data_IF_026822630466
#
_entry.id   IF_026822630466
#
_cell.length_a   1.000
_cell.length_b   1.000
_cell.length_c   1.000
_cell.angle_alpha   90.00
_cell.angle_beta   90.00
_cell.angle_gamma   90.00
#
_symmetry.space_group_name_H-M   'P 1'
#
loop_
_entity.id
_entity.type
_entity.pdbx_description
1 polymer ?
#
# COMPACT_ATOMS: atom_id res chain seq x y z
N UNK A 1 7.73 -8.87 -32.35
CA UNK A 1 7.11 -10.02 -32.15
C UNK A 1 8.42 -11.80 -31.74
N UNK A 2 10.02 -11.46 -32.29
CA UNK A 2 10.37 -12.21 -32.48
C UNK A 2 11.39 -11.94 -30.80
N UNK A 3 11.51 -11.09 -30.21
CA UNK A 3 12.41 -10.45 -29.52
C UNK A 3 11.42 -10.95 -27.95
N UNK A 4 9.93 -10.80 -27.98
CA UNK A 4 8.90 -11.17 -27.54
C UNK A 4 9.46 -12.51 -26.66
N UNK A 5 8.77 -13.64 -27.90
CA UNK A 5 9.14 -14.83 -27.96
C UNK A 5 10.51 -15.67 -27.29
N UNK A 6 11.54 -15.36 -27.40
CA UNK A 6 13.02 -15.22 -26.40
C UNK A 6 13.26 -15.04 -24.86
N UNK A 7 12.53 -14.07 -24.45
CA UNK A 7 12.23 -13.26 -23.08
C UNK A 7 11.37 -14.39 -22.20
N UNK A 8 9.99 -14.84 -22.85
CA UNK A 8 9.21 -16.20 -22.37
C UNK A 8 10.17 -17.00 -22.16
N UNK A 9 10.41 -17.50 -23.38
CA UNK A 9 11.48 -19.29 -23.28
C UNK A 9 12.77 -18.66 -22.27
N UNK A 10 13.31 -18.13 -21.89
CA UNK A 10 14.20 -18.10 -21.06
C UNK A 10 13.71 -17.71 -19.88
N UNK A 11 12.63 -16.92 -19.30
CA UNK A 11 12.01 -17.25 -18.03
C UNK A 11 11.28 -18.19 -17.80
N UNK A 12 11.28 -19.67 -18.32
CA UNK A 12 10.50 -20.63 -18.65
C UNK A 12 12.34 -22.23 -18.24
N UNK A 13 13.11 -21.68 -18.66
CA UNK A 13 13.97 -22.09 -18.18
C UNK A 13 14.77 -22.04 -16.85
N UNK A 14 14.74 -20.92 -16.03
CA UNK A 14 15.15 -20.36 -14.71
C UNK A 14 13.85 -21.27 -14.11
N UNK A 15 12.65 -21.67 -14.23
CA UNK A 15 11.99 -22.51 -13.24
C UNK A 15 11.70 -24.00 -13.49
N UNK A 16 13.11 -24.46 -14.24
CA UNK A 16 13.53 -25.85 -14.03
C UNK A 16 14.74 -26.34 -13.04
N UNK A 17 14.94 -25.36 -12.14
CA UNK A 17 16.26 -25.88 -11.53
C UNK A 17 15.87 -25.70 -9.72
N UNK A 18 14.43 -25.91 -9.71
CA UNK A 18 14.11 -26.29 -8.06
C UNK A 18 14.53 -28.14 -8.18
N UNK A 19 15.59 -27.81 -7.28
CA UNK A 19 15.50 -29.44 -6.53
C UNK A 19 14.68 -29.76 -5.70
N UNK A 20 14.06 -30.21 -6.00
CA UNK A 20 12.75 -31.38 -5.21
C UNK A 20 13.68 -32.38 -4.14
N UNK A 21 14.16 -31.50 -3.15
CA UNK A 21 13.93 -32.14 -2.02
C UNK A 21 13.42 -32.87 -1.80
N UNK A 22 13.22 -34.54 -1.83
CA UNK A 22 12.19 -34.92 -1.53
C UNK A 22 12.66 -35.54 -0.02
N UNK A 23 12.02 -35.36 1.03
CA UNK A 23 11.94 -36.24 2.56
C UNK A 23 13.06 -37.76 2.35
N UNK A 24 13.93 -37.45 2.91
CA UNK A 24 14.41 -38.18 3.72
C UNK A 24 13.25 -39.13 4.72
N UNK A 25 12.92 -40.28 4.89
CA UNK A 25 12.20 -41.65 5.29
C UNK A 25 12.55 -41.22 6.87
N UNK A 26 12.57 -40.45 8.04
CA UNK A 26 12.17 -40.82 9.05
C UNK A 26 11.25 -41.90 9.60
N UNK A 27 12.00 -43.02 9.71
CA UNK A 27 11.68 -44.47 10.12
C UNK A 27 11.58 -44.17 11.60
N UNK A 28 10.78 -44.00 11.95
CA UNK A 28 10.06 -44.34 13.46
C UNK A 28 9.84 -45.84 13.32
N UNK A 29 10.56 -46.31 14.26
CA UNK A 29 10.26 -47.92 14.57
C UNK A 29 8.90 -47.92 15.40
N UNK A 30 7.79 -48.49 15.09
CA UNK A 30 6.41 -48.66 15.83
C UNK A 30 6.68 -49.57 16.73
N UNK A 31 7.02 -49.46 18.25
CA UNK A 31 6.93 -50.55 19.50
C UNK A 31 5.21 -50.67 19.42
N UNK A 32 5.14 -51.86 19.50
CA UNK A 32 3.62 -52.13 19.72
C UNK A 32 3.31 -52.62 20.88
N UNK A 33 2.44 -51.33 21.64
CA UNK A 33 2.06 -51.57 22.32
C UNK A 33 0.43 -51.91 22.63
N UNK A 34 -0.06 -53.21 22.93
CA UNK A 34 -0.99 -53.37 23.48
C UNK A 34 -1.11 -53.10 25.20
N UNK A 35 -2.22 -52.41 24.90
CA UNK A 35 -3.27 -52.29 26.11
C UNK A 35 -4.44 -51.37 26.27
N UNK A 36 -5.41 -52.09 26.60
CA UNK A 36 -6.93 -51.80 26.81
C UNK A 36 -7.07 -50.97 27.89
N UNK A 37 -7.23 -50.14 27.72
CA UNK A 37 -7.60 -49.34 29.01
C UNK A 37 -9.04 -48.35 28.46
N UNK A 38 -10.40 -48.52 29.04
CA UNK A 38 -11.16 -47.71 29.01
C UNK A 38 -10.92 -46.66 29.89
N UNK A 39 -11.18 -45.93 29.72
CA UNK A 39 -10.96 -44.39 30.78
C UNK A 39 -12.17 -43.31 30.13
N UNK A 40 -13.57 -43.57 30.38
CA UNK A 40 -14.46 -43.20 30.50
C UNK A 40 -13.71 -41.70 31.23
N UNK A 41 -13.58 -40.29 30.36
CA UNK A 41 -13.10 -38.97 31.26
C UNK A 41 -14.81 -38.47 31.27
N UNK A 42 -15.19 -38.12 32.06
CA UNK A 42 -16.20 -37.45 32.34
C UNK A 42 -16.02 -36.06 31.85
N UNK A 43 -16.76 -35.32 31.06
CA UNK A 43 -17.02 -34.21 30.39
C UNK A 43 -17.00 -33.32 32.01
N UNK A 44 -16.24 -32.61 32.50
CA UNK A 44 -16.28 -31.81 33.41
C UNK A 44 -15.72 -30.60 32.02
N UNK A 45 -17.57 -29.86 32.21
CA UNK A 45 -17.77 -28.63 31.94
C UNK A 45 -16.85 -27.63 32.31
N UNK A 46 -16.27 -26.73 31.88
CA UNK A 46 -15.26 -25.60 32.11
C UNK A 46 -16.47 -24.64 32.86
N UNK A 47 -16.23 -24.57 34.46
CA UNK A 47 -17.03 -23.61 35.34
C UNK A 47 -16.07 -22.19 34.72
N UNK A 48 -17.29 -21.65 33.69
CA UNK A 48 -16.83 -20.43 33.32
C UNK A 48 -17.05 -19.60 34.94
N UNK A 49 -16.02 -19.26 35.55
CA UNK A 49 -15.75 -18.19 36.63
C UNK A 49 -16.01 -16.70 35.87
N UNK A 50 -17.06 -16.62 36.04
CA UNK A 50 -17.62 -14.77 35.60
C UNK A 50 -17.18 -14.40 37.05
N UNK A 51 -15.59 -13.25 36.65
CA UNK A 51 -15.25 -12.15 37.51
C UNK A 51 -15.83 -11.14 37.45
N UNK A 52 -17.61 -11.02 37.81
CA UNK A 52 -18.19 -10.15 37.67
C UNK A 52 -17.32 -8.68 38.80
N UNK A 53 -15.93 -8.63 37.81
CA UNK A 53 -16.09 -7.66 38.60
C UNK A 53 -17.25 -6.08 39.25
N UNK A 54 -17.30 -6.53 40.76
CA UNK A 54 -18.39 -5.50 40.36
C UNK A 54 -17.34 -4.04 40.98
N UNK A 55 -17.33 -3.06 40.33
CA UNK A 55 -16.59 -1.93 41.01
C UNK A 55 -17.97 -1.25 40.21
N UNK A 56 -19.31 -0.83 41.67
CA UNK A 56 -20.12 -0.16 41.81
C UNK A 56 -19.25 1.11 42.42
N UNK A 57 -18.22 2.06 41.46
CA UNK A 57 -18.32 3.16 42.51
C UNK A 57 -19.83 4.37 41.64
N UNK A 58 -20.44 4.20 42.77
CA UNK A 58 -21.75 4.86 43.32
C UNK A 58 -21.52 5.93 43.29
N UNK A 59 -21.44 6.78 41.91
CA UNK A 59 -21.52 8.14 41.86
C UNK A 59 -22.78 8.54 41.68
N UNK A 60 -23.50 9.12 42.45
CA UNK A 60 -24.86 9.98 42.24
C UNK A 60 -24.89 10.50 40.85
N UNK A 61 -25.84 9.92 40.48
CA UNK A 61 -26.44 11.02 39.29
C UNK A 61 -26.90 12.51 39.97
N UNK A 62 -25.85 13.21 39.53
CA UNK A 62 -26.53 14.03 39.61
C UNK A 62 -28.10 14.79 39.28
N UNK A 63 -28.93 15.17 40.08
CA UNK A 63 -30.21 15.04 38.74
C UNK A 63 -29.85 16.25 38.26
N UNK A 64 -29.60 16.33 37.19
CA UNK A 64 -29.69 17.91 36.44
C UNK A 64 -31.29 17.79 35.88
N UNK A 65 -31.54 18.37 36.40
CA UNK A 65 -33.24 19.01 36.03
C UNK A 65 -32.72 19.23 34.42
N UNK A 66 -33.89 18.75 33.49
CA UNK A 66 -33.73 19.10 32.39
C UNK A 66 -34.42 20.57 32.30
N UNK A 67 -33.62 21.55 32.07
CA UNK A 67 -34.18 22.83 31.59
C UNK A 67 -35.11 22.75 30.81
N UNK A 68 -36.11 23.04 30.47
CA UNK A 68 -37.77 23.29 30.31
C UNK A 68 -36.87 24.26 29.29
N UNK A 69 -36.68 24.22 27.81
CA UNK A 69 -36.37 25.07 26.88
C UNK A 69 -37.56 25.12 26.31
N UNK A 70 -38.20 26.19 26.51
CA UNK A 70 -39.23 26.37 25.85
C UNK A 70 -39.66 26.40 24.54
N UNK A 71 -40.28 25.69 23.49
CA UNK A 71 -39.91 25.99 21.92
C UNK A 71 -40.63 27.32 21.88
N UNK A 72 -39.44 27.84 21.64
CA UNK A 72 -39.73 29.20 20.43
C UNK A 72 -40.76 28.79 19.30
N UNK A 73 -41.67 29.54 19.18
CA UNK A 73 -42.83 29.99 18.86
C UNK A 73 -41.96 30.79 17.40
N UNK A 74 -41.89 30.44 16.28
CA UNK A 74 -41.55 30.80 15.63
C UNK A 74 -42.42 30.81 14.31
N UNK A 75 -43.56 32.24 14.25
CA UNK A 75 -44.52 32.56 13.71
C UNK A 75 -44.06 32.58 12.12
N UNK A 76 -45.36 31.85 11.08
CA UNK A 76 -44.98 31.55 9.74
C UNK A 76 -44.83 33.24 8.99
N UNK A 77 -44.08 33.64 8.57
CA UNK A 77 -43.78 34.57 7.55
C UNK A 77 -44.83 34.51 6.96
N UNK A 78 -45.87 35.00 6.31
CA UNK A 78 -46.40 34.87 5.43
C UNK A 78 -46.14 35.99 4.53
N UNK A 79 -45.23 35.16 3.27
CA UNK A 79 -44.94 35.71 2.32
C UNK A 79 -45.58 35.60 1.48
N UNK A 80 -46.27 36.66 0.76
CA UNK A 80 -47.55 37.56 -0.09
C UNK A 80 -46.64 37.04 -1.14
N UNK A 81 -47.41 36.33 -2.50
CA UNK A 81 -47.51 36.69 -3.80
C UNK A 81 -47.81 37.87 -4.19
N UNK A 82 -46.15 38.20 -5.14
CA UNK A 82 -45.83 39.82 -6.27
C UNK A 82 -45.89 39.10 -6.96
N UNK A 83 -46.87 38.60 -7.83
CA UNK A 83 -46.91 38.49 -9.61
C UNK A 83 -46.83 40.30 -10.34
N UNK A 84 -45.52 40.12 -10.77
CA UNK A 84 -45.14 40.96 -11.38
C UNK A 84 -44.73 40.47 -12.76
N UNK A 85 -45.61 40.76 -14.26
CA UNK A 85 -44.96 39.79 -15.34
C UNK A 85 -44.20 41.16 -15.97
N UNK A 86 -42.77 40.64 -16.22
CA UNK A 86 -42.27 41.34 -17.07
C UNK A 86 -42.61 41.42 -18.61
N UNK A 87 -42.74 43.25 -19.07
CA UNK A 87 -43.14 43.79 -19.96
C UNK A 87 -41.82 43.26 -21.17
N UNK A 88 -42.15 42.71 -22.23
CA UNK A 88 -41.70 42.66 -23.21
C UNK A 88 -41.39 43.97 -24.00
N UNK A 89 -39.77 44.43 -24.16
CA UNK A 89 -39.65 45.45 -24.95
C UNK A 89 -38.27 44.72 -25.24
N UNK A 90 -38.37 44.26 -26.95
CA UNK A 90 -37.45 44.76 -27.49
C UNK A 90 -36.74 45.78 -27.82
N UNK A 91 -35.17 45.83 -28.05
CA UNK A 91 -34.32 46.75 -29.31
C UNK A 91 -32.94 45.92 -29.36
N UNK A 92 -32.90 45.34 -30.34
CA UNK A 92 -31.24 44.93 -31.04
C UNK A 92 -30.40 45.88 -31.38
N UNK A 93 -29.38 45.85 -30.34
CA UNK A 93 -28.14 46.59 -30.69
C UNK A 93 -26.74 45.64 -30.52
N UNK A 94 -26.84 45.11 -31.76
CA UNK A 94 -25.03 44.45 -32.09
C UNK A 94 -23.90 44.80 -31.09
N UNK A 95 -23.83 44.53 -29.68
CA UNK A 95 -22.57 44.63 -29.16
C UNK A 95 -21.63 43.44 -29.89
N UNK A 96 -20.81 43.34 -30.60
CA UNK A 96 -19.73 42.80 -30.90
C UNK A 96 -19.19 42.31 -30.10
N UNK A 97 -19.15 41.42 -29.09
CA UNK A 97 -18.42 41.17 -27.77
C UNK A 97 -17.39 40.46 -28.80
N UNK A 98 -16.51 41.07 -28.46
CA UNK A 98 -14.66 40.38 -28.86
C UNK A 98 -14.75 39.19 -28.10
N UNK A 99 -15.08 37.82 -28.28
CA UNK A 99 -15.16 37.13 -27.06
C UNK A 99 -13.28 36.98 -27.85
N UNK A 100 -12.86 37.92 -26.27
CA UNK A 100 -11.22 37.20 -26.42
C UNK A 100 -11.29 36.31 -26.27
N UNK A 101 -10.68 34.98 -27.22
CA UNK A 101 -10.42 33.61 -26.71
C UNK A 101 -9.19 33.51 -25.26
N UNK A 102 -9.69 33.57 -24.36
CA UNK A 102 -9.25 33.01 -23.26
C UNK A 102 -8.09 31.92 -23.71
N UNK A 103 -6.83 32.43 -23.98
CA UNK A 103 -5.97 31.20 -24.24
C UNK A 103 -6.18 30.16 -22.94
N UNK A 104 -6.50 29.06 -23.24
CA UNK A 104 -6.75 28.22 -21.82
C UNK A 104 -5.00 27.39 -21.36
N UNK A 105 -4.69 28.09 -20.16
CA UNK A 105 -3.61 28.25 -19.52
C UNK A 105 -3.06 26.79 -19.48
N UNK A 106 -2.61 26.19 -20.22
CA UNK A 106 -2.45 24.25 -20.12
C UNK A 106 -0.84 24.30 -19.34
N UNK A 107 -1.53 24.14 -17.66
CA UNK A 107 -0.33 23.99 -17.02
C UNK A 107 0.13 22.81 -17.42
N UNK A 108 1.05 22.47 -18.01
CA UNK A 108 1.86 21.65 -18.22
C UNK A 108 2.41 20.93 -17.27
N UNK A 109 2.33 20.08 -16.59
CA UNK A 109 2.83 19.39 -16.02
C UNK A 109 3.72 18.43 -16.61
N UNK A 110 5.12 18.34 -15.95
CA UNK A 110 5.88 17.90 -16.14
C UNK A 110 5.79 16.16 -16.43
N UNK A 111 5.93 16.04 -17.88
CA UNK A 111 5.85 14.12 -18.48
C UNK A 111 5.90 13.38 -17.67
N UNK A 112 7.09 13.15 -17.02
CA UNK A 112 8.08 12.63 -16.48
C UNK A 112 7.14 12.30 -15.32
N UNK A 113 6.18 12.75 -14.72
CA UNK A 113 5.09 12.34 -13.43
C UNK A 113 3.96 11.65 -13.78
N UNK A 114 3.69 11.69 -14.99
CA UNK A 114 2.61 11.07 -15.83
C UNK A 114 3.19 9.88 -16.20
N UNK A 115 3.93 9.26 -16.47
CA UNK A 115 4.91 8.26 -17.13
C UNK A 115 5.19 6.95 -16.09
N UNK A 116 4.87 7.59 -15.05
CA UNK A 116 5.07 7.00 -13.63
C UNK A 116 3.90 6.29 -13.06
N UNK A 117 2.60 7.22 -13.73
CA UNK A 117 1.11 6.05 -13.57
C UNK A 117 1.17 5.00 -14.18
N UNK A 118 0.52 3.94 -13.83
CA UNK A 118 0.67 2.43 -14.30
C UNK A 118 -0.44 2.77 -15.09
N UNK A 119 -1.35 1.56 -15.78
CA UNK A 119 -2.48 1.53 -16.50
C UNK A 119 -3.53 2.30 -15.79
N UNK A 120 -4.00 3.38 -16.35
CA UNK A 120 -4.63 4.14 -15.15
C UNK A 120 -6.55 3.31 -15.84
N UNK A 121 -7.05 3.88 -15.26
CA UNK A 121 -8.60 3.60 -15.29
C UNK A 121 -9.53 3.30 -16.72
N UNK A 122 -9.13 4.80 -17.58
CA UNK A 122 -9.67 4.97 -18.58
C UNK A 122 -8.84 3.70 -19.37
N UNK A 123 -7.91 3.50 -19.23
CA UNK A 123 -7.73 2.05 -20.20
C UNK A 123 -8.06 0.79 -20.26
N UNK A 124 -8.29 0.19 -21.38
CA UNK A 124 -8.61 -1.02 -21.54
C UNK A 124 -8.13 -1.91 -20.83
N UNK A 125 -7.13 -1.66 -20.87
CA UNK A 125 -6.34 -2.75 -20.30
C UNK A 125 -6.19 -3.08 -18.80
N UNK A 126 -6.91 -1.86 -18.14
CA UNK A 126 -7.06 -1.56 -16.66
C UNK A 126 -7.73 -2.76 -15.91
N UNK A 127 -8.63 -3.45 -16.34
CA UNK A 127 -9.38 -4.75 -15.47
C UNK A 127 -7.72 -6.21 -16.02
N UNK A 128 -7.11 -6.06 -16.67
CA UNK A 128 -6.12 -7.05 -16.81
C UNK A 128 -4.95 -7.16 -15.71
N UNK A 129 -4.67 -6.21 -15.68
CA UNK A 129 -3.93 -5.38 -14.69
C UNK A 129 -4.44 -5.57 -12.91
N UNK A 130 -5.86 -5.13 -12.78
CA UNK A 130 -6.38 -5.61 -12.09
C UNK A 130 -6.50 -6.76 -11.66
N UNK A 131 -6.41 -7.97 -12.58
CA UNK A 131 -6.56 -8.97 -12.32
C UNK A 131 -5.09 -9.58 -11.77
N UNK A 132 -3.93 -9.45 -12.61
CA UNK A 132 -3.16 -9.79 -12.62
C UNK A 132 -2.21 -8.81 -10.97
N UNK A 133 -2.47 -8.10 -10.78
CA UNK A 133 -2.06 -7.59 -9.09
C UNK A 133 -2.83 -8.32 -7.93
N UNK A 134 -4.21 -8.80 -8.11
CA UNK A 134 -5.16 -9.77 -7.29
C UNK A 134 -4.72 -11.07 -7.34
N UNK A 135 -4.41 -11.58 -8.43
CA UNK A 135 -2.92 -12.82 -8.54
C UNK A 135 -2.07 -12.75 -7.78
N UNK A 136 -0.92 -11.92 -8.23
CA UNK A 136 -0.07 -11.70 -7.36
C UNK A 136 0.13 -11.70 -6.00
N UNK A 137 -0.97 -10.75 -5.77
CA UNK A 137 -1.20 -10.66 -4.18
C UNK A 137 -1.96 -12.14 -3.31
N UNK A 138 -2.24 -12.94 -3.75
CA UNK A 138 -3.06 -14.00 -3.83
C UNK A 138 -1.81 -15.13 -3.82
N UNK A 139 -0.50 -14.87 -4.32
CA UNK A 139 0.23 -15.54 -4.64
C UNK A 139 1.30 -15.19 -4.12
N UNK A 140 1.70 -14.21 -2.99
CA UNK A 140 2.78 -13.53 -1.99
C UNK A 140 2.35 -14.82 -1.11
N UNK A 141 3.30 -15.31 -0.52
CA UNK A 141 3.54 -15.76 0.84
C UNK A 141 3.83 -15.02 2.17
N UNK A 142 2.78 -15.34 3.31
CA UNK A 142 3.37 -14.70 4.48
C UNK A 142 2.62 -13.02 4.10
N UNK A 143 2.01 -12.89 5.70
CA UNK A 143 1.58 -11.42 5.99
C UNK A 143 1.97 -10.32 6.02
N UNK A 144 3.68 -10.20 5.69
CA UNK A 144 4.49 -9.32 6.05
C UNK A 144 4.60 -9.02 4.36
N UNK A 145 5.09 -9.81 4.02
CA UNK A 145 4.98 -9.44 2.07
C UNK A 145 3.94 -9.33 1.52
N UNK A 146 2.62 -9.90 1.83
CA UNK A 146 1.24 -9.36 1.44
C UNK A 146 0.89 -7.87 1.48
N UNK A 147 1.15 -7.16 2.89
CA UNK A 147 0.94 -6.11 3.15
C UNK A 147 1.79 -4.94 2.31
N UNK A 148 3.11 -5.29 2.56
CA UNK A 148 4.53 -4.67 1.25
C UNK A 148 3.70 -4.50 0.11
N UNK A 149 3.46 -5.71 -0.43
CA UNK A 149 2.88 -5.87 -1.89
C UNK A 149 1.48 -4.98 -2.28
N UNK A 150 1.04 -5.17 -1.05
CA UNK A 150 -0.38 -4.27 -1.13
C UNK A 150 -0.20 -2.79 -1.17
N UNK A 151 0.65 -2.28 -0.39
CA UNK A 151 1.31 -0.68 -0.51
C UNK A 151 1.78 -0.23 -1.11
N UNK A 152 2.38 -1.36 -2.21
CA UNK A 152 2.97 -1.18 -4.25
C UNK A 152 2.04 -0.84 -4.85
N UNK A 153 1.15 -1.48 -4.34
CA UNK A 153 -0.05 -1.48 -5.41
C UNK A 153 -1.18 -0.40 -4.87
N UNK A 154 -1.30 0.58 -3.96
CA UNK A 154 -1.73 1.57 -3.56
C UNK A 154 -1.10 2.34 -3.95
N UNK A 155 0.62 2.47 -3.65
CA UNK A 155 1.19 3.72 -4.23
C UNK A 155 0.75 3.59 -5.47
N UNK A 156 0.77 2.56 -6.37
CA UNK A 156 0.34 2.77 -8.23
C UNK A 156 -1.11 3.36 -7.98
N UNK A 157 -1.84 3.17 -7.50
CA UNK A 157 -3.09 4.22 -7.08
C UNK A 157 -3.19 5.30 -7.13
N UNK A 158 -2.56 5.81 -6.01
CA UNK A 158 -1.95 7.07 -5.65
C UNK A 158 -1.33 7.95 -6.83
N UNK A 159 -0.33 7.21 -7.70
CA UNK A 159 -0.12 7.94 -8.75
C UNK A 159 -0.99 7.79 -10.10
N UNK A 160 -1.72 7.12 -10.00
CA UNK A 160 -3.14 7.35 -11.17
C UNK A 160 -4.23 8.08 -10.66
N UNK A 161 -4.35 8.48 -9.48
CA UNK A 161 -5.10 9.45 -8.96
C UNK A 161 -5.06 10.88 -9.11
N UNK A 162 -3.52 10.95 -9.18
CA UNK A 162 -2.58 12.10 -9.14
C UNK A 162 -2.51 12.40 -10.96
N UNK A 163 -2.55 11.27 -11.41
CA UNK A 163 -2.46 11.36 -13.45
C UNK A 163 -4.09 11.92 -13.89
N UNK A 164 -4.76 11.32 -13.07
CA UNK A 164 -6.24 11.64 -13.48
C UNK A 164 -6.97 12.76 -13.00
N UNK A 165 -6.62 13.79 -11.55
CA UNK A 165 -6.94 14.71 -11.27
C UNK A 165 -6.17 15.52 -12.12
N UNK A 166 -4.83 15.48 -12.69
CA UNK A 166 -3.95 16.15 -13.69
C UNK A 166 -5.23 16.65 -14.91
N UNK A 167 -5.53 15.24 -15.32
CA UNK A 167 -6.16 15.05 -16.72
C UNK A 167 -7.41 15.99 -16.41
N UNK A 168 -7.61 16.04 -15.26
CA UNK A 168 -9.09 17.02 -14.76
C UNK A 168 -10.66 15.87 -14.94
N UNK A 169 -9.76 14.82 -14.86
CA UNK A 169 -10.88 13.32 -15.16
C UNK A 169 -11.21 12.69 -13.77
N UNK A 170 -12.02 13.53 -12.80
CA UNK A 170 -12.07 13.09 -11.31
C UNK A 170 -13.30 11.99 -11.08
N UNK A 171 -13.70 11.13 -12.27
CA UNK A 171 -15.10 10.41 -12.18
C UNK A 171 -13.72 9.29 -12.44
N UNK A 172 -12.57 9.37 -13.35
CA UNK A 172 -11.37 8.32 -12.96
C UNK A 172 -10.48 8.10 -11.97
N UNK A 173 -10.35 9.28 -11.08
CA UNK A 173 -9.54 9.60 -9.75
C UNK A 173 -10.38 9.09 -9.00
N UNK A 174 -11.65 9.22 -9.09
CA UNK A 174 -12.51 8.74 -7.41
C UNK A 174 -12.83 6.95 -8.17
N UNK A 175 -12.71 5.90 -9.64
CA UNK A 175 -12.43 4.94 -9.70
C UNK A 175 -10.91 4.47 -8.57
N UNK A 176 -9.93 5.00 -9.22
CA UNK A 176 -8.71 4.54 -8.69
C UNK A 176 -8.76 5.06 -6.83
N UNK A 177 -9.55 6.02 -6.61
CA UNK A 177 -9.11 6.09 -4.73
C UNK A 177 -10.06 5.06 -4.54
N UNK A 178 -11.41 4.51 -5.13
CA UNK A 178 -12.28 3.07 -4.13
C UNK A 178 -11.31 2.17 -4.78
N UNK A 179 -10.37 1.80 -5.53
CA UNK A 179 -9.28 0.67 -5.48
C UNK A 179 -8.04 1.14 -4.21
N UNK A 180 -7.81 1.92 -4.40
CA UNK A 180 -7.10 2.08 -2.86
C UNK A 180 -7.54 1.96 -1.65
N UNK A 181 -8.46 2.24 -1.24
CA UNK A 181 -9.11 2.32 0.10
C UNK A 181 -9.33 0.48 0.16
N UNK A 182 -10.10 -0.31 -0.84
CA UNK A 182 -10.19 -1.71 -0.85
C UNK A 182 -8.53 -2.57 -0.97
N UNK A 183 -7.43 -1.87 -1.06
CA UNK A 183 -6.06 -2.17 -0.89
C UNK A 183 -5.59 -1.93 0.36
N UNK A 184 -6.03 -0.83 0.91
CA UNK A 184 -6.07 -0.57 2.18
C UNK A 184 -6.43 -1.51 3.49
N UNK A 185 -7.59 -1.51 2.82
CA UNK A 185 -8.09 -2.68 3.76
C UNK A 185 -7.64 -3.96 4.04
N UNK A 186 -7.34 -4.39 2.76
CA UNK A 186 -6.24 -5.78 2.79
C UNK A 186 -5.02 -5.47 3.78
N UNK A 187 -4.20 -4.76 3.14
CA UNK A 187 -3.04 -4.23 4.16
C UNK A 187 -3.42 -3.91 5.81
N UNK A 188 -4.41 -3.37 5.73
CA UNK A 188 -4.64 -3.48 7.00
C UNK A 188 -4.66 -4.74 7.54
N UNK A 189 -5.83 -5.87 7.43
CA UNK A 189 -5.88 -7.15 7.85
C UNK A 189 -4.75 -7.71 7.93
N UNK A 190 -4.17 -7.28 6.66
CA UNK A 190 -2.85 -8.31 7.08
C UNK A 190 -1.24 -7.79 8.12
N UNK A 191 -1.49 -7.01 8.37
CA UNK A 191 -0.61 -6.01 9.37
C UNK A 191 -1.55 -6.46 10.97
N UNK A 192 -2.37 -6.49 10.72
CA UNK A 192 -3.40 -7.00 11.79
C UNK A 192 -3.26 -8.09 12.26
N UNK A 193 -2.82 -9.20 11.29
CA UNK A 193 -2.30 -10.97 11.69
C UNK A 193 -0.98 -10.84 11.78
N UNK A 194 -0.12 -10.08 11.27
CA UNK A 194 1.51 -9.87 12.08
C UNK A 194 1.75 -10.70 13.62
N UNK A 195 2.66 -11.19 13.51
CA UNK A 195 2.74 -11.90 15.08
C UNK A 195 3.11 -12.99 15.14
N UNK A 196 3.13 -14.28 14.29
CA UNK A 196 3.48 -15.99 13.93
C UNK A 196 4.77 -15.71 14.12
N UNK A 197 5.95 -14.95 14.13
CA UNK A 197 7.37 -15.12 13.79
C UNK A 197 8.25 -14.76 15.06
N UNK A 198 9.61 -14.39 14.61
CA UNK A 198 10.73 -14.46 15.74
C UNK A 198 10.52 -12.12 15.42
N UNK A 199 10.46 -11.88 17.09
CA UNK A 199 10.07 -11.03 17.59
C UNK A 199 10.48 -9.68 16.91
N UNK A 200 12.19 -10.29 16.57
CA UNK A 200 12.84 -8.88 15.89
C UNK A 200 12.42 -8.47 14.35
N UNK A 201 12.40 -9.67 14.02
CA UNK A 201 12.15 -10.12 12.19
C UNK A 201 10.77 -9.24 12.04
N UNK A 202 9.34 -9.55 12.59
CA UNK A 202 8.26 -8.84 13.11
C UNK A 202 8.90 -7.44 13.01
N UNK A 203 9.78 -7.26 14.30
CA UNK A 203 9.87 -5.45 14.53
C UNK A 203 10.20 -4.89 12.98
N UNK A 204 11.14 -5.67 12.57
CA UNK A 204 11.68 -5.05 10.95
C UNK A 204 10.53 -5.20 9.87
N UNK A 205 9.66 -6.00 10.41
CA UNK A 205 8.46 -6.02 9.08
C UNK A 205 7.36 -4.54 9.16
N UNK A 206 7.22 -4.08 10.66
CA UNK A 206 6.53 -3.50 10.92
C UNK A 206 7.39 -1.71 10.76
N UNK A 207 8.45 -1.96 10.80
CA UNK A 207 9.03 -0.96 10.33
C UNK A 207 9.35 0.00 8.98
N UNK A 208 9.71 -1.54 7.85
CA UNK A 208 9.48 -1.39 6.66
C UNK A 208 8.05 -1.11 6.32
N UNK A 209 6.96 -1.55 6.64
CA UNK A 209 5.90 -1.00 6.68
C UNK A 209 5.06 -0.02 6.46
N UNK A 210 5.73 0.75 7.84
CA UNK A 210 5.98 2.04 8.46
C UNK A 210 6.32 3.28 7.42
N UNK A 211 7.38 2.82 6.51
CA UNK A 211 8.15 3.56 6.40
C UNK A 211 7.76 3.71 4.66
N UNK A 212 7.15 2.51 3.59
CA UNK A 212 6.20 2.82 2.62
C UNK A 212 5.01 3.42 2.93
N UNK A 213 3.76 3.11 4.33
CA UNK A 213 2.87 4.04 4.37
C UNK A 213 3.72 5.76 4.50
N UNK A 214 4.63 5.87 4.89
CA UNK A 214 5.57 7.28 4.70
C UNK A 214 4.96 8.42 3.58
N UNK A 215 6.04 7.33 2.37
CA UNK A 215 6.01 7.13 0.95
C UNK A 215 4.79 7.36 0.81
N UNK A 216 3.88 6.51 0.81
CA UNK A 216 2.39 7.21 0.32
C UNK A 216 1.68 8.16 0.64
N UNK A 217 1.94 8.48 1.91
CA UNK A 217 1.96 10.13 2.46
C UNK A 217 2.14 11.15 1.75
N UNK A 218 3.84 11.20 1.40
CA UNK A 218 4.52 11.80 0.61
C UNK A 218 3.49 12.45 -0.77
N UNK A 219 3.39 11.23 -1.20
CA UNK A 219 2.53 11.28 -2.79
C UNK A 219 1.70 11.74 -2.39
N UNK A 220 0.82 11.26 -1.06
CA UNK A 220 -0.46 12.38 -1.52
C UNK A 220 -0.72 13.70 -0.98
N UNK A 221 0.41 13.91 -0.34
CA UNK A 221 0.47 15.31 -0.73
C UNK A 221 0.87 16.26 -1.95
N UNK A 222 1.43 15.39 -2.40
CA UNK A 222 1.77 15.62 -4.02
C UNK A 222 0.46 16.34 -4.85
N UNK A 223 -0.49 15.44 -4.36
CA UNK A 223 -1.96 15.26 -4.53
C UNK A 223 -2.56 16.23 -4.17
N UNK A 224 -2.61 16.58 -3.20
CA UNK A 224 -3.25 17.53 -2.44
C UNK A 224 -2.76 18.91 -3.27
N UNK A 225 -1.24 19.28 -3.26
CA UNK A 225 -0.87 20.30 -4.13
C UNK A 225 -1.68 20.57 -5.38
N UNK A 226 -1.75 19.50 -5.85
CA UNK A 226 -2.25 19.89 -7.35
C UNK A 226 -3.66 20.88 -7.45
N UNK A 227 -4.54 21.15 -5.80
CA UNK A 227 -5.74 21.56 -5.99
C UNK A 227 -4.97 23.08 -6.65
N UNK A 228 -3.89 23.67 -5.61
CA UNK A 228 -2.86 25.21 -5.77
C UNK A 228 -2.69 25.13 -7.03
N UNK A 229 -2.11 24.20 -8.15
CA UNK A 229 -1.03 24.38 -9.09
C UNK A 229 -2.06 24.72 -10.38
N UNK A 230 -3.67 24.05 -10.19
CA UNK A 230 -4.44 24.24 -11.24
C UNK A 230 -4.86 25.40 -10.88
N UNK A 231 -5.11 26.22 -11.73
CA UNK A 231 -6.07 27.51 -12.39
C UNK A 231 -7.43 26.97 -13.20
N UNK A 232 -8.82 27.49 -12.96
CA UNK A 232 -9.67 26.87 -13.29
C UNK A 232 -10.44 25.55 -13.11
N UNK A 233 -10.26 25.17 -12.22
CA UNK A 233 -11.07 23.97 -11.27
C UNK A 233 -12.59 24.74 -11.37
N UNK A 234 -12.98 23.95 -11.36
CA UNK A 234 -14.81 24.61 -10.64
C UNK A 234 -15.05 23.91 -9.22
N UNK A 235 -15.48 24.53 -8.82
CA UNK A 235 -15.92 24.34 -6.99
C UNK A 235 -16.16 23.05 -6.63
N UNK A 236 -17.20 22.41 -7.67
CA UNK A 236 -17.28 21.15 -7.73
C UNK A 236 -15.99 20.18 -7.74
N UNK A 237 -15.38 20.35 -8.99
CA UNK A 237 -13.92 19.98 -9.26
C UNK A 237 -13.40 19.73 -7.70
N UNK A 238 -13.28 21.36 -6.85
CA UNK A 238 -11.88 21.44 -6.22
C UNK A 238 -13.02 20.77 -4.61
N UNK A 239 -13.73 20.38 -4.59
CA UNK A 239 -14.58 19.94 -3.33
C UNK A 239 -14.05 18.71 -3.62
N UNK A 240 -14.56 17.92 -5.44
CA UNK A 240 -14.10 15.87 -5.29
C UNK A 240 -12.82 15.61 -4.96
N UNK A 241 -11.97 16.88 -5.69
CA UNK A 241 -10.65 16.69 -4.81
C UNK A 241 -10.07 16.75 -3.89
N UNK A 242 -11.26 17.17 -2.97
CA UNK A 242 -10.68 17.66 -1.14
C UNK A 242 -11.26 16.51 -0.51
N UNK A 243 -12.48 15.55 -1.07
CA UNK A 243 -13.17 14.55 -0.60
C UNK A 243 -12.33 13.98 -1.13
N UNK A 244 -11.14 13.21 -2.28
CA UNK A 244 -10.64 12.21 -2.59
C UNK A 244 -9.63 11.90 -1.24
N UNK A 245 -8.67 13.14 -1.20
CA UNK A 245 -7.24 13.28 -1.07
C UNK A 245 -7.84 13.17 0.89
N UNK A 246 -9.21 13.33 1.36
CA UNK A 246 -9.60 13.37 2.71
C UNK A 246 -10.01 11.59 3.05
N UNK A 247 -10.56 11.08 1.72
CA UNK A 247 -10.34 9.62 2.35
C UNK A 247 -9.46 8.66 2.15
N UNK A 248 -8.30 8.94 0.71
CA UNK A 248 -6.75 8.53 1.18
C UNK A 248 -6.63 9.05 2.35
N UNK A 249 -6.47 10.13 2.90
CA UNK A 249 -5.38 10.17 4.15
C UNK A 249 -6.25 9.50 5.25
N UNK A 250 -7.39 9.70 5.16
CA UNK A 250 -8.03 8.93 6.55
C UNK A 250 -7.51 6.91 6.41
N UNK A 251 -7.76 6.31 5.46
CA UNK A 251 -6.96 5.32 5.07
C UNK A 251 -5.64 4.95 5.43
N UNK A 252 -4.74 6.03 5.11
CA UNK A 252 -3.09 5.89 5.53
C UNK A 252 -3.07 6.54 6.92
N UNK A 253 -4.03 6.95 7.64
CA UNK A 253 -4.21 7.12 9.04
C UNK A 253 -4.39 6.06 9.76
N UNK A 254 -5.32 5.22 8.99
CA UNK A 254 -6.13 4.04 10.27
C UNK A 254 -5.06 3.02 9.90
N UNK A 255 -3.96 2.35 8.59
CA UNK A 255 -3.54 1.60 8.69
C UNK A 255 -2.27 1.97 9.50
N UNK A 256 -1.48 3.32 9.61
CA UNK A 256 -0.65 3.87 10.33
C UNK A 256 -1.01 3.15 11.79
N UNK A 257 -2.09 3.06 12.23
CA UNK A 257 -2.50 3.34 14.03
C UNK A 257 -2.59 1.65 13.90
N UNK A 258 -2.90 1.21 12.86
CA UNK A 258 -2.88 -0.16 12.88
C UNK A 258 -1.39 -1.10 13.40
N UNK A 259 -0.59 -0.39 12.25
CA UNK A 259 1.25 -0.47 12.39
C UNK A 259 1.80 -0.23 13.76
N UNK A 260 1.13 0.85 14.27
CA UNK A 260 1.85 1.28 15.88
C UNK A 260 0.89 0.42 16.97
N UNK A 261 0.12 -0.11 16.67
CA UNK A 261 -0.69 -0.84 17.83
C UNK A 261 0.02 -2.40 17.28
N UNK A 262 0.59 -2.79 16.40
CA UNK A 262 1.20 -3.98 16.11
C UNK A 262 3.04 -3.99 16.58
N UNK A 263 3.54 -2.97 16.20
CA UNK A 263 5.30 -2.11 16.58
C UNK A 263 4.82 -1.98 18.29
N UNK A 264 3.85 -1.60 18.80
CA UNK A 264 4.13 -1.17 20.38
C UNK A 264 4.10 -3.04 20.89
N UNK A 265 2.98 -4.12 20.61
CA UNK A 265 2.49 -5.40 20.96
C UNK A 265 4.30 -6.32 20.62
N UNK A 266 4.85 -6.33 19.43
CA UNK A 266 6.13 -6.48 19.41
C UNK A 266 7.16 -6.19 20.45
N UNK A 267 7.32 -4.79 20.61
CA UNK A 267 8.02 -4.17 21.41
C UNK A 267 7.78 -4.90 22.52
N UNK A 268 6.68 -4.97 23.27
CA UNK A 268 6.45 -5.71 24.55
C UNK A 268 6.91 -7.55 24.80
N UNK A 269 6.49 -7.90 23.61
CA UNK A 269 7.06 -9.40 23.31
C UNK A 269 8.64 -9.41 23.67
N UNK A 270 9.20 -8.62 22.70
CA UNK A 270 10.78 -8.49 22.82
C UNK A 270 11.32 -7.83 24.62
N UNK A 271 11.01 -7.66 24.93
CA UNK A 271 11.09 -6.88 26.98
C UNK A 271 10.77 -8.03 27.42
N UNK A 272 10.25 -8.98 27.41
CA UNK A 272 9.49 -10.17 28.10
C UNK A 272 10.32 -11.23 27.43
N UNK A 273 10.40 -11.40 26.41
CA UNK A 273 11.56 -12.81 25.88
C UNK A 273 12.63 -13.08 26.32
N UNK A 274 13.46 -11.54 26.30
CA UNK A 274 15.27 -11.15 26.22
C UNK A 274 15.28 -10.53 27.26
N UNK A 275 14.18 -10.41 28.49
CA UNK A 275 14.92 -9.99 29.75
C UNK A 275 15.27 -7.78 29.48
N UNK A 276 14.76 -7.71 28.15
CA UNK A 276 15.09 -6.50 27.41
C UNK A 276 15.23 -5.31 28.61
N UNK A 277 15.75 -3.94 28.72
CA UNK A 277 15.46 -2.51 29.05
C UNK A 277 14.18 -2.21 27.97
N UNK A 278 13.54 -0.98 28.44
CA UNK A 278 13.07 0.12 27.70
C UNK A 278 13.79 0.85 26.39
N UNK A 279 15.18 1.01 26.74
CA UNK A 279 16.52 1.73 26.18
C UNK A 279 17.15 0.41 25.65
N UNK A 280 17.21 -0.13 25.68
CA UNK A 280 17.68 -1.43 24.45
C UNK A 280 16.65 -1.76 23.55
N UNK A 281 15.12 -1.81 24.01
CA UNK A 281 14.32 -1.98 22.65
C UNK A 281 14.39 -0.38 21.99
N UNK A 282 14.29 0.25 22.38
CA UNK A 282 14.47 1.99 21.56
C UNK A 282 16.03 1.91 20.82
N UNK A 283 17.22 1.06 20.96
CA UNK A 283 18.14 1.07 20.13
C UNK A 283 18.13 -0.13 18.93
N UNK A 284 17.19 -1.01 19.57
CA UNK A 284 16.99 -1.64 18.33
C UNK A 284 16.15 -1.30 17.05
N UNK A 285 14.85 -0.84 17.78
CA UNK A 285 13.97 -0.13 17.03
C UNK A 285 14.96 0.91 15.85
N UNK A 286 15.60 1.90 16.65
CA UNK A 286 16.87 3.06 15.91
C UNK A 286 17.75 1.97 14.83
N UNK A 287 17.73 0.88 14.99
CA UNK A 287 18.80 0.55 14.46
C UNK A 287 18.77 -0.47 13.30
N UNK A 288 17.16 -1.13 13.46
CA UNK A 288 16.27 -1.52 12.60
C UNK A 288 15.78 -0.52 11.52
N UNK A 289 15.09 0.28 12.09
CA UNK A 289 14.49 1.78 11.08
C UNK A 289 15.97 1.99 10.07
N UNK A 290 17.63 2.22 10.71
CA UNK A 290 18.86 2.61 10.07
C UNK A 290 18.79 1.43 8.91
N UNK A 291 19.07 0.07 9.19
CA UNK A 291 18.97 -0.75 8.20
C UNK A 291 18.09 -0.44 7.03
N UNK A 292 16.86 -0.64 7.36
CA UNK A 292 15.82 -0.43 6.49
C UNK A 292 16.22 0.79 5.69
N UNK A 293 15.92 1.95 5.71
CA UNK A 293 16.17 3.19 5.58
C UNK A 293 17.45 2.82 3.98
N UNK A 294 18.75 2.09 4.68
CA UNK A 294 19.73 2.07 3.93
C UNK A 294 19.40 0.72 2.69
N UNK A 295 18.02 0.47 2.91
CA UNK A 295 17.77 -1.00 1.79
C UNK A 295 18.61 -2.30 2.29
N UNK A 296 18.79 -2.76 3.51
CA UNK A 296 19.51 -3.71 4.11
C UNK A 296 18.84 -4.42 4.50
N UNK A 297 18.59 -5.64 3.99
CA UNK A 297 17.56 -6.99 4.05
C UNK A 297 19.04 -7.16 5.08
N UNK A 298 19.30 -6.70 6.07
CA UNK A 298 20.74 -7.43 7.19
C UNK A 298 19.47 -8.47 7.93
N UNK A 299 19.87 -9.23 8.49
CA UNK A 299 19.77 -10.21 9.06
C UNK A 299 19.96 -9.88 10.93
N UNK A 300 19.49 -8.72 11.58
CA UNK A 300 20.16 -8.18 12.43
C UNK A 300 20.00 -9.34 13.96
N UNK A 301 21.37 -9.94 14.15
CA UNK A 301 21.09 -11.20 14.87
C UNK A 301 21.20 -10.23 16.29
N UNK A 302 20.61 -10.17 17.08
CA UNK A 302 20.35 -9.79 18.25
C UNK A 302 21.13 -10.61 19.81
N UNK A 303 22.47 -11.03 19.80
CA UNK A 303 23.20 -11.67 20.82
C UNK A 303 22.76 -10.89 22.19
N UNK A 304 21.58 -11.44 22.98
CA UNK A 304 20.93 -10.85 24.21
C UNK A 304 22.62 -12.21 24.69
N UNK A 305 23.58 -11.58 25.36
CA UNK A 305 24.40 -12.09 26.25
C UNK A 305 24.07 -11.96 27.35
N UNK A 306 23.04 -13.59 27.74
CA UNK A 306 22.61 -13.75 29.12
C UNK A 306 23.38 -14.13 30.13
N UNK A 307 24.21 -13.08 30.73
CA UNK A 307 25.49 -13.12 31.44
C UNK A 307 24.50 -13.67 33.17
N UNK A 308 24.61 -14.98 33.06
CA UNK A 308 23.90 -15.17 33.86
C UNK A 308 24.55 -16.34 35.11
N UNK A 309 25.40 -16.06 35.22
CA UNK A 309 26.54 -17.31 35.57
C UNK A 309 28.19 -17.00 36.27
N UNK A 310 28.16 -15.63 36.66
CA UNK A 310 29.40 -14.86 37.05
C UNK A 310 29.09 -14.02 38.10
N UNK A 311 29.33 -14.01 39.22
CA UNK A 311 28.48 -13.68 40.65
C UNK A 311 29.62 -12.56 41.04
N UNK A 312 28.97 -11.40 41.70
CA UNK A 312 28.77 -10.77 42.16
C UNK A 312 30.60 -9.57 42.32
N UNK A 313 30.88 -8.98 41.04
CA UNK A 313 32.11 -8.01 40.94
C UNK A 313 30.80 -6.74 40.34
N UNK A 314 31.33 -5.83 41.41
CA UNK A 314 30.18 -4.40 41.56
C UNK A 314 31.37 -3.79 40.07
N UNK A 315 30.54 -3.42 39.07
CA UNK A 315 31.17 -2.47 38.38
C UNK A 315 31.17 -2.83 36.91
N UNK A 316 30.79 -4.17 35.96
CA UNK A 316 31.27 -3.81 34.36
C UNK A 316 29.51 -3.44 34.08
N UNK A 317 30.12 -2.36 33.11
CA UNK A 317 29.19 -1.90 32.20
C UNK A 317 29.24 -2.58 31.35
N UNK A 318 27.26 -4.03 30.68
CA UNK A 318 26.88 -4.13 30.31
C UNK A 318 26.74 -3.79 29.10
N UNK A 319 28.03 -3.99 28.03
CA UNK A 319 27.89 -3.60 26.74
C UNK A 319 27.12 -5.18 25.50
N UNK A 320 25.77 -4.14 24.90
CA UNK A 320 24.91 -5.05 23.90
C UNK A 320 25.98 -4.74 22.54
N UNK A 321 26.12 -6.10 22.48
CA UNK A 321 26.95 -6.49 21.10
C UNK A 321 25.69 -6.58 20.17
N UNK A 322 25.47 -5.80 19.01
CA UNK A 322 24.50 -6.11 17.94
C UNK A 322 25.68 -6.28 16.74
N UNK A 323 25.56 -7.56 16.18
CA UNK A 323 26.13 -8.32 15.24
C UNK A 323 25.58 -7.90 13.54
N UNK A 324 25.21 -7.15 12.46
CA UNK A 324 24.86 -7.07 11.69
C UNK A 324 25.55 -8.15 10.65
N UNK A 325 24.84 -9.38 10.84
CA UNK A 325 25.24 -10.08 9.07
C UNK A 325 24.69 -9.76 8.49
N UNK A 326 25.09 -8.54 7.32
CA UNK A 326 25.17 -8.38 5.89
C UNK A 326 24.96 -9.50 4.73
N UNK A 327 23.82 -9.81 5.05
CA UNK A 327 24.04 -10.91 3.80
C UNK A 327 24.59 -10.49 2.57
N UNK A 328 25.99 -10.35 2.07
CA UNK A 328 26.04 -9.47 0.82
C UNK A 328 25.02 -11.11 -0.04
N UNK A 329 24.20 -10.25 -0.84
CA UNK A 329 23.84 -11.06 -1.86
C UNK A 329 25.06 -11.13 -2.88
N UNK A 330 25.68 -12.57 -2.83
CA UNK A 330 26.25 -13.08 -3.69
C UNK A 330 25.29 -12.69 -5.09
N UNK A 331 24.80 -11.71 -5.92
CA UNK A 331 24.45 -11.84 -6.98
C UNK A 331 25.82 -12.44 -7.60
N UNK A 332 25.54 -13.59 -7.83
CA UNK A 332 26.44 -14.12 -8.97
C UNK A 332 26.24 -13.54 -10.35
N UNK A 333 27.01 -12.53 -10.39
CA UNK A 333 27.58 -12.05 -11.43
C UNK A 333 27.84 -13.34 -12.24
N UNK A 334 26.99 -13.65 -13.24
CA UNK A 334 27.08 -14.53 -14.30
C UNK A 334 27.74 -13.62 -15.36
N UNK A 335 28.74 -13.55 -15.10
CA UNK A 335 29.42 -12.81 -16.28
C UNK A 335 29.07 -13.84 -17.95
N UNK A 336 28.64 -12.84 -18.58
CA UNK A 336 28.19 -13.42 -20.08
C UNK A 336 29.34 -13.10 -20.47
N UNK A 337 30.30 -14.14 -20.62
CA UNK A 337 30.99 -14.73 -21.66
C UNK A 337 30.89 -13.88 -23.17
N UNK A 338 30.85 -12.94 -23.85
CA UNK A 338 30.73 -12.42 -25.16
C UNK A 338 31.70 -13.67 -25.65
N UNK A 339 31.20 -14.57 -26.45
CA UNK A 339 31.75 -15.85 -27.22
C UNK A 339 31.60 -14.52 -28.63
N UNK A 340 32.26 -14.27 -28.63
CA UNK A 340 32.76 -13.80 -30.46
C UNK A 340 32.87 -14.57 -31.69
N UNK A 341 31.47 -15.28 -31.50
CA UNK A 341 31.42 -16.07 -33.14
C UNK A 341 31.34 -15.06 -34.32
N UNK A 342 32.67 -14.79 -34.80
CA UNK A 342 33.43 -14.36 -36.05
C UNK A 342 32.62 -15.87 -37.07
N UNK A 343 31.48 -15.29 -37.68
CA UNK A 343 31.16 -16.05 -38.79
C UNK A 343 30.66 -14.31 -40.02
N UNK A 344 31.91 -13.85 -40.68
CA UNK A 344 31.80 -13.82 -42.18
C UNK A 344 31.19 -15.06 -43.35
N UNK A 345 29.96 -14.43 -43.76
CA UNK A 345 30.04 -14.80 -45.33
C UNK A 345 28.85 -14.23 -45.58
N UNK A 346 29.32 -12.89 -46.67
CA UNK A 346 29.12 -13.14 -48.06
C UNK A 346 27.44 -13.67 -48.66
N UNK A 347 26.60 -12.44 -49.34
CA UNK A 347 25.46 -13.06 -50.14
C UNK A 347 25.07 -11.69 -50.75
N UNK A 348 25.36 -11.04 -51.70
CA UNK A 348 25.00 -10.52 -52.39
C UNK A 348 23.32 -10.33 -53.12
N UNK A 349 22.46 -9.59 -52.69
CA UNK A 349 21.27 -9.70 -53.37
C UNK A 349 20.71 -8.46 -53.65
N UNK A 350 21.25 -7.94 -55.46
CA UNK A 350 20.32 -7.05 -55.69
C UNK A 350 19.32 -7.04 -56.48
N UNK A 351 18.47 -6.64 -55.86
CA UNK A 351 16.89 -6.27 -56.50
C UNK A 351 16.50 -5.11 -56.09
N UNK A 352 16.37 -4.09 -56.72
CA UNK A 352 15.51 -3.27 -58.07
C UNK A 352 14.19 -3.67 -58.28
N UNK A 353 13.26 -3.06 -58.36
CA UNK A 353 12.31 -2.67 -58.95
C UNK A 353 11.36 -2.80 -58.15
N UNK A 354 10.14 -1.75 -57.84
CA UNK A 354 9.26 -0.64 -58.18
C UNK A 354 8.47 0.36 -57.64
N UNK A 355 8.48 1.72 -58.55
CA UNK A 355 7.20 2.84 -58.48
C UNK A 355 6.47 1.99 -58.43
N UNK A 356 5.42 2.37 -57.81
CA UNK A 356 3.97 2.36 -58.31
C UNK A 356 3.42 3.38 -57.43
N UNK A 357 3.03 4.71 -58.63
CA UNK A 357 2.13 5.29 -58.31
C UNK A 357 0.73 5.06 -58.14
N UNK A 358 -0.32 5.27 -56.87
CA UNK A 358 -1.39 5.11 -57.03
C UNK A 358 -1.91 6.30 -56.96
N UNK A 359 -2.16 6.89 -57.86
CA UNK A 359 -3.44 7.94 -58.27
C UNK A 359 -5.08 7.59 -58.59
N UNK A 360 -5.89 7.76 -57.48
CA UNK A 360 -7.10 8.07 -57.67
C UNK A 360 -8.21 8.62 -56.84
N UNK A 361 -8.60 9.82 -56.41
CA UNK A 361 -9.66 10.81 -57.85
C UNK A 361 -10.58 9.96 -56.80
N UNK A 362 -11.86 11.07 -56.62
CA UNK A 362 -12.72 11.84 -56.59
C UNK A 362 -13.77 10.83 -56.55
N UNK A 363 -15.04 12.00 -55.37
CA UNK A 363 -16.10 12.32 -55.30
C UNK A 363 -17.12 11.16 -55.21
N UNK A 364 -17.63 11.43 -53.99
CA UNK A 364 -19.60 12.01 -53.73
C UNK A 364 -19.91 12.69 -52.83
N UNK A 365 -19.98 13.45 -53.06
CA UNK A 365 -21.69 14.53 -53.58
C UNK A 365 -22.73 14.17 -51.81
#
# INVERSE_FOLDING_TARGET
MKKTIALVLAMLMVLSIIPLAFAEDNATEEDPVDDAGDNETEEDEPVVTVISGDNTTDEEPADEEPADEEPADEEPADEESADEEPEVEDETEGNETEVEEEEEDVVELPEEDLDAAGITPDSPLYGIERALERISLKLTLGKSAKAKKGLSHAQERLMEVKAMIAAKRMGAAAEAQEEYDEIMEEVEENVAELGDGDSVEELQDELEIEEALEENEEILAEVSNLRTKFKGLTPEQEAEITSIVGSLGDSISDAKVEVSVKKNKTKIKIKAQGEMTDEEVAQVEEQVKAAVQAGEKAKIQIKVKNNKGKGRGAGDDDELEVETENEENEDEDEEESEDEEDTNSTSSGKGKDKEKPNKGKGNNK
#
